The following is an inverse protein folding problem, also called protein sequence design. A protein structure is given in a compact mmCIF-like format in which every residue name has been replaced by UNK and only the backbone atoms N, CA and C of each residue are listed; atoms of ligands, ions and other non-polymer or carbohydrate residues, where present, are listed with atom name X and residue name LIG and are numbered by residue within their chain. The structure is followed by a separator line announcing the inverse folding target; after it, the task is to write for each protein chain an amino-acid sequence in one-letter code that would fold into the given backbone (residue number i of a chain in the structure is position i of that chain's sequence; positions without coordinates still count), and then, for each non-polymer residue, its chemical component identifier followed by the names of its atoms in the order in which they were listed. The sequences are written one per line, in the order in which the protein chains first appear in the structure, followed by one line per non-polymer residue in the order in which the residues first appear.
data_IF_365194012086
#
_entry.id   IF_365194012086
#
_cell.length_a   1.000
_cell.length_b   1.000
_cell.length_c   1.000
_cell.angle_alpha   90.00
_cell.angle_beta   90.00
_cell.angle_gamma   90.00
#
_symmetry.space_group_name_H-M   'P 1'
#
loop_
_entity.id
_entity.type
_entity.pdbx_description
1 polymer ?
#
# COMPACT_ATOMS: atom_id res chain seq x y z
N UNK A 1 -12.80 -6.24 11.48
CA UNK A 1 -11.33 -6.93 10.97
C UNK A 1 -11.86 -7.90 10.15
N UNK A 2 -11.89 -9.57 10.04
CA UNK A 2 -12.45 -10.28 9.50
C UNK A 2 -12.78 -9.63 7.91
N UNK A 3 -14.05 -8.35 7.84
CA UNK A 3 -14.49 -8.40 6.56
C UNK A 3 -13.80 -7.67 5.52
N UNK A 4 -12.96 -6.99 6.25
CA UNK A 4 -12.25 -6.12 5.15
C UNK A 4 -10.82 -6.60 4.70
N UNK A 5 -10.51 -7.93 5.18
CA UNK A 5 -9.56 -8.44 4.97
C UNK A 5 -10.08 -9.63 4.08
N UNK A 6 -11.35 -9.71 4.16
CA UNK A 6 -12.06 -11.07 2.93
C UNK A 6 -12.27 -10.42 1.43
N UNK A 7 -12.59 -8.46 1.81
CA UNK A 7 -12.86 -7.38 0.52
C UNK A 7 -11.34 -7.88 0.18
N UNK A 8 -10.63 -7.32 0.09
CA UNK A 8 -9.14 -7.22 -0.16
C UNK A 8 -8.71 -8.69 -0.56
N UNK A 9 -8.96 -9.28 0.32
CA UNK A 9 -8.36 -10.81 -0.50
C UNK A 9 -9.55 -11.41 -2.07
N UNK A 10 -11.04 -11.23 -1.82
CA UNK A 10 -11.48 -10.99 -3.11
C UNK A 10 -11.54 -10.08 -4.48
N UNK A 11 -10.78 -9.26 -4.14
CA UNK A 11 -10.95 -7.94 -5.19
C UNK A 11 -9.32 -8.21 -5.86
N UNK A 12 -8.60 -9.09 -5.21
CA UNK A 12 -6.97 -9.36 -5.87
C UNK A 12 -7.07 -10.70 -6.30
N UNK A 13 -7.90 -11.73 -5.69
CA UNK A 13 -7.62 -13.11 -6.60
C UNK A 13 -8.37 -13.03 -8.07
N UNK A 14 -8.82 -12.16 -8.85
CA UNK A 14 -9.41 -12.08 -9.64
C UNK A 14 -8.16 -12.15 -10.78
N UNK A 15 -6.95 -12.55 -10.59
CA UNK A 15 -5.76 -12.61 -11.45
C UNK A 15 -4.89 -13.46 -11.26
N UNK A 16 -4.09 -14.36 -11.73
CA UNK A 16 -3.79 -15.49 -11.77
C UNK A 16 -2.36 -15.32 -11.06
N UNK A 17 -1.80 -14.33 -10.94
CA UNK A 17 -0.41 -13.67 -10.42
C UNK A 17 -0.26 -12.90 -9.56
N UNK A 18 -1.12 -12.93 -8.38
CA UNK A 18 -0.96 -12.26 -7.19
C UNK A 18 -0.22 -12.81 -6.06
N UNK A 19 1.18 -12.14 -6.29
CA UNK A 19 2.01 -11.98 -5.11
C UNK A 19 0.98 -10.56 -4.50
N UNK A 20 1.11 -10.89 -3.20
CA UNK A 20 0.07 -10.55 -1.95
C UNK A 20 1.13 -10.80 -0.37
N UNK A 21 1.35 -9.42 0.02
CA UNK A 21 1.91 -9.66 1.45
C UNK A 21 1.07 -9.38 2.35
N UNK A 22 0.52 -9.88 3.48
CA UNK A 22 -0.43 -8.97 4.67
C UNK A 22 0.73 -8.97 5.50
N UNK A 23 0.69 -7.35 6.03
CA UNK A 23 1.84 -7.26 7.42
C UNK A 23 1.35 -7.61 8.56
N UNK A 24 2.44 -7.63 9.51
CA UNK A 24 2.09 -8.05 10.38
C UNK A 24 3.07 -7.44 11.88
N UNK A 25 2.77 -6.67 12.81
CA UNK A 25 3.64 -6.61 13.76
C UNK A 25 4.31 -5.60 13.67
N UNK A 26 5.60 -5.93 13.02
CA UNK A 26 7.00 -4.97 13.13
C UNK A 26 7.14 -4.92 11.59
N UNK A 27 6.69 -5.15 10.77
CA UNK A 27 7.13 -5.43 9.32
C UNK A 27 5.57 -4.02 8.90
N UNK A 28 4.80 -3.68 9.92
CA UNK A 28 3.77 -2.62 9.24
C UNK A 28 4.78 -1.27 9.40
N UNK A 29 5.94 -0.96 9.77
CA UNK A 29 6.55 0.08 10.37
C UNK A 29 7.58 0.37 8.76
N UNK A 30 8.00 -0.76 8.38
CA UNK A 30 9.23 -1.04 7.23
C UNK A 30 8.20 -0.92 5.91
N UNK A 31 6.83 -1.47 5.26
CA UNK A 31 6.32 -1.44 4.44
C UNK A 31 7.03 -1.55 3.11
N UNK A 32 6.73 -0.78 1.67
CA UNK A 32 7.16 -0.49 0.66
C UNK A 32 9.20 0.15 0.57
N UNK A 33 9.72 0.25 2.06
CA UNK A 33 10.65 0.34 2.44
C UNK A 33 11.73 -0.83 2.26
N UNK A 34 11.69 -2.13 1.99
CA UNK A 34 11.99 -3.27 2.02
C UNK A 34 12.72 -3.51 0.92
N UNK A 35 12.49 -2.56 -0.13
CA UNK A 35 12.45 -2.91 -1.56
C UNK A 35 13.38 -1.84 -2.37
N UNK A 36 14.56 -2.12 -2.83
CA UNK A 36 15.54 -1.17 -3.86
C UNK A 36 14.81 -1.00 -5.10
N UNK A 37 13.79 -1.86 -5.45
CA UNK A 37 13.64 -1.74 -7.11
C UNK A 37 11.93 -2.37 -6.98
N UNK A 38 11.12 -1.75 -7.49
CA UNK A 38 9.65 -1.65 -7.65
C UNK A 38 9.36 -3.06 -8.26
N UNK A 39 9.79 -3.64 -9.03
CA UNK A 39 10.07 -5.32 -9.78
C UNK A 39 9.87 -6.09 -8.71
N UNK A 40 10.57 -6.14 -7.47
CA UNK A 40 11.11 -7.19 -6.29
C UNK A 40 9.93 -6.64 -5.32
N UNK A 41 8.58 -5.75 -5.41
CA UNK A 41 7.93 -5.67 -4.30
C UNK A 41 6.99 -6.26 -4.83
N UNK A 42 6.13 -7.13 -3.88
CA UNK A 42 4.97 -7.67 -4.15
C UNK A 42 3.84 -6.67 -4.87
N UNK A 43 3.11 -7.16 -5.38
CA UNK A 43 1.97 -6.27 -6.02
C UNK A 43 1.06 -5.54 -5.10
N UNK A 44 0.78 -6.34 -4.04
CA UNK A 44 -0.05 -5.80 -3.24
C UNK A 44 0.57 -6.12 -1.85
N UNK A 45 0.78 -5.39 -0.67
CA UNK A 45 0.73 -4.83 0.54
C UNK A 45 -0.29 -4.41 1.17
N UNK A 46 -0.45 -5.39 2.15
CA UNK A 46 -1.99 -5.10 3.20
C UNK A 46 -1.52 -4.66 4.21
N UNK A 47 -2.14 -3.65 5.13
CA UNK A 47 -1.52 -3.19 6.31
C UNK A 47 -3.08 -3.29 6.99
N UNK A 48 -3.35 -4.85 7.44
CA UNK A 48 -4.84 -4.58 8.56
C UNK A 48 -4.72 -3.61 9.90
N UNK A 49 -5.44 -3.06 10.34
CA UNK A 49 -5.41 -1.95 11.15
C UNK A 49 -4.38 -0.77 11.15
N UNK A 50 -4.20 -0.11 10.32
CA UNK A 50 -2.70 0.94 9.96
C UNK A 50 -2.81 2.27 10.98
N UNK A 51 -1.64 2.66 11.36
CA UNK A 51 -2.08 3.88 11.49
C UNK A 51 -1.83 4.98 10.47
N UNK A 52 -2.82 5.94 11.48
CA UNK A 52 -3.51 6.65 10.61
C UNK A 52 -1.86 7.57 9.87
N UNK A 53 -0.97 7.32 10.15
CA UNK A 53 0.21 8.19 9.62
C UNK A 53 1.12 7.37 9.18
N UNK A 54 1.63 8.03 7.75
CA UNK A 54 2.73 7.12 6.48
C UNK A 54 3.26 8.00 6.04
N UNK A 55 4.48 7.32 5.78
CA UNK A 55 5.41 8.49 5.00
C UNK A 55 5.98 7.31 4.10
N UNK A 56 6.48 8.21 3.00
CA UNK A 56 7.60 8.10 1.79
C UNK A 56 9.09 7.94 2.35
N UNK A 57 9.35 8.51 3.06
CA UNK A 57 10.65 8.68 3.40
C UNK A 57 11.33 6.86 3.79
N UNK A 58 12.19 7.22 2.12
CA UNK A 58 13.30 5.90 2.17
C UNK A 58 12.60 4.86 1.31
N UNK A 59 11.36 5.43 0.71
CA UNK A 59 10.67 4.63 -0.25
C UNK A 59 11.50 4.91 -1.43
N UNK A 60 12.10 3.98 -2.64
CA UNK A 60 12.93 4.16 -3.76
C UNK A 60 11.62 4.18 -5.15
N UNK A 61 10.44 4.09 -5.00
CA UNK A 61 9.28 4.27 -6.21
C UNK A 61 7.98 4.61 -5.07
N UNK A 62 7.40 4.78 -7.08
CA UNK A 62 6.24 5.80 -6.40
C UNK A 62 4.85 4.55 -5.53
N UNK A 63 4.25 5.00 -4.79
CA UNK A 63 2.95 3.55 -4.44
C UNK A 63 1.73 4.18 -4.84
N UNK A 64 0.83 3.79 -4.77
CA UNK A 64 -0.50 4.29 -4.84
C UNK A 64 -0.73 3.28 -3.71
N UNK A 65 -1.46 4.72 -2.93
CA UNK A 65 -2.39 4.34 -1.47
C UNK A 65 -3.60 4.17 -1.48
N UNK A 66 -4.12 2.90 -1.28
CA UNK A 66 -5.58 3.22 -1.55
C UNK A 66 -5.99 2.81 0.26
N UNK A 67 -6.68 3.73 0.87
CA UNK A 67 -7.28 3.53 2.63
C UNK A 67 -8.71 3.34 2.45
N UNK A 68 -9.04 2.26 3.10
CA UNK A 68 -10.51 2.27 3.48
C UNK A 68 -11.24 2.29 5.08
N UNK A 69 -11.93 2.56 5.11
CA UNK A 69 -13.04 3.26 6.79
C UNK A 69 -14.22 2.20 6.63
N UNK A 70 -14.53 1.42 6.93
CA UNK A 70 -16.38 0.68 6.91
C UNK A 70 -16.31 0.20 5.38
N UNK A 71 -15.50 -0.66 5.13
CA UNK A 71 -15.34 -0.68 3.30
C UNK A 71 -15.81 0.54 2.60
N UNK A 72 -15.53 1.37 2.73
CA UNK A 72 -15.44 2.90 1.70
C UNK A 72 -13.83 3.22 1.29
N UNK A 73 -13.97 3.67 0.65
CA UNK A 73 -12.21 3.82 -0.22
C UNK A 73 -12.10 5.58 0.58
N UNK A 74 -11.78 5.64 1.57
CA UNK A 74 -11.30 7.12 1.84
C UNK A 74 -10.01 7.91 1.84
N UNK A 75 -9.40 7.11 1.09
CA UNK A 75 -8.05 7.35 -0.13
C UNK A 75 -7.80 6.45 -1.01
N UNK A 76 -7.30 7.25 -2.21
CA UNK A 76 -6.87 6.69 -3.49
C UNK A 76 -6.06 7.34 -3.88
N UNK A 77 -4.33 7.19 -3.98
CA UNK A 77 -3.56 8.45 -4.23
C UNK A 77 -2.42 7.86 -4.39
N UNK A 78 -1.44 8.62 -5.56
CA UNK A 78 0.22 7.67 -5.67
C UNK A 78 0.48 8.89 -5.09
N UNK A 79 1.86 8.10 -4.36
CA UNK A 79 2.78 9.17 -3.15
C UNK A 79 3.99 9.02 -4.24
N UNK A 80 4.96 9.85 -3.76
CA UNK A 80 6.20 9.20 -4.53
C UNK A 80 7.06 9.54 -3.79
N UNK A 81 8.49 8.63 -3.82
CA UNK A 81 9.34 8.87 -2.86
C UNK A 81 9.47 10.39 -2.01
N UNK A 82 10.14 9.65 -0.87
CA UNK A 82 10.34 10.75 -0.02
C UNK A 82 9.50 11.79 0.64
N UNK A 83 8.24 11.63 0.28
CA UNK A 83 7.05 12.41 0.49
C UNK A 83 6.90 12.74 2.23
N UNK A 84 6.64 13.52 3.22
CA UNK A 84 7.80 13.68 4.43
C UNK A 84 5.96 12.79 5.35
N UNK A 85 4.78 13.21 5.31
CA UNK A 85 3.60 12.74 6.00
C UNK A 85 2.44 12.40 5.52
N UNK A 86 1.62 11.63 5.67
CA UNK A 86 0.83 11.40 4.16
C UNK A 86 0.00 10.73 5.93
N UNK A 87 -1.73 11.60 6.19
CA UNK A 87 -2.71 11.55 7.29
C UNK A 87 -3.92 11.06 6.44
N UNK A 88 -3.93 10.06 6.82
CA UNK A 88 -4.95 9.02 6.02
C UNK A 88 -6.24 9.21 7.31
N UNK A 89 -7.34 9.65 6.48
CA UNK A 89 -8.70 9.62 7.84
C UNK A 89 -9.19 8.08 8.52
N UNK A 90 -8.44 8.01 9.73
CA UNK A 90 -8.40 6.90 10.25
C UNK A 90 -8.73 5.16 9.46
N UNK A 91 -8.15 4.94 9.05
CA UNK A 91 -8.69 3.83 7.89
C UNK A 91 -8.23 2.58 9.11
N UNK A 92 -9.06 1.24 8.75
CA UNK A 92 -9.08 0.44 8.94
C UNK A 92 -8.09 -0.85 8.24
N UNK A 93 -8.01 -0.09 6.89
CA UNK A 93 -7.02 -0.91 6.23
C UNK A 93 -6.61 -0.07 5.32
N UNK A 94 -5.60 -0.71 4.78
CA UNK A 94 -4.60 0.18 3.71
C UNK A 94 -3.74 -0.75 2.52
N UNK A 95 -4.06 -0.60 1.70
CA UNK A 95 -3.22 -1.11 0.51
C UNK A 95 -2.46 -0.37 -0.46
N UNK A 96 -1.18 -0.64 -0.38
CA UNK A 96 0.16 -0.18 -0.86
C UNK A 96 0.58 -0.65 -2.18
N UNK A 97 -0.11 -0.06 -3.14
CA UNK A 97 0.68 -1.16 -4.40
C UNK A 97 1.38 -0.45 -5.43
N UNK A 98 2.83 -0.68 -5.67
CA UNK A 98 4.03 -0.23 -5.84
C UNK A 98 4.05 0.43 -7.70
N UNK A 99 3.95 1.68 -8.02
CA UNK A 99 3.99 1.77 -9.63
C UNK A 99 5.07 1.64 -10.40
N UNK A 100 5.15 0.63 -11.20
CA UNK A 100 6.33 0.34 -11.85
C UNK A 100 6.88 0.87 -13.20
N UNK A 101 5.52 1.60 -13.73
CA UNK A 101 5.90 1.96 -15.28
C UNK A 101 6.44 3.13 -15.29
N UNK A 102 8.22 3.50 -15.83
CA UNK A 102 8.67 4.34 -15.91
C UNK A 102 8.43 5.49 -16.73
N UNK A 103 7.72 5.73 -17.62
CA UNK A 103 6.93 6.48 -18.19
C UNK A 103 6.06 7.44 -18.05
N UNK A 104 5.41 7.55 -16.66
CA UNK A 104 4.98 9.01 -15.72
C UNK A 104 5.61 9.52 -14.96
N UNK A 105 7.16 9.29 -14.93
CA UNK A 105 8.37 9.74 -14.20
C UNK A 105 9.29 10.63 -14.71
N UNK A 106 9.25 10.75 -15.78
CA UNK A 106 9.90 12.27 -16.91
C UNK A 106 9.22 13.24 -16.65
N UNK A 107 9.66 13.88 -15.78
CA UNK A 107 9.75 15.64 -15.68
C UNK A 107 10.86 15.96 -16.20
#
# INVERSE_FOLDING_TARGET
MKKAIVLALLLVSCSDETNIKVLEGKEKRIGMKAYERCEQAPKYLIFPDPSPRFTMKGVRFPVRIIAFKNGEVVHNRIHYPDEALIRLPNPDLVIEVPVCDREQYSK
#
